data_IF_941922275333
#
_entry.id   IF_941922275333
#
_cell.length_a   1.000
_cell.length_b   1.000
_cell.length_c   1.000
_cell.angle_alpha   90.00
_cell.angle_beta   90.00
_cell.angle_gamma   90.00
#
_symmetry.space_group_name_H-M   'P 1'
#
loop_
_entity.id
_entity.type
_entity.pdbx_description
1 polymer ?
#
# COMPACT_ATOMS: atom_id res chain seq x y z
N UNK A 1 39.86 49.93 9.56
CA UNK A 1 39.19 49.07 10.38
C UNK A 1 38.05 48.98 9.25
N UNK A 2 36.83 50.12 9.02
CA UNK A 2 36.15 50.18 8.03
C UNK A 2 36.28 49.45 6.63
N UNK A 3 36.86 49.42 5.89
CA UNK A 3 37.11 49.42 4.57
C UNK A 3 37.55 47.41 5.13
N UNK A 4 38.16 46.98 5.86
CA UNK A 4 38.06 45.84 6.08
C UNK A 4 36.94 44.76 6.65
N UNK A 5 36.37 45.93 7.06
CA UNK A 5 34.66 45.10 7.81
C UNK A 5 34.15 45.09 6.71
N UNK A 6 34.05 46.20 5.69
CA UNK A 6 33.36 45.93 4.63
C UNK A 6 33.50 45.07 3.85
N UNK A 7 34.78 44.74 3.36
CA UNK A 7 35.67 43.36 2.81
C UNK A 7 35.03 42.07 3.22
N UNK A 8 34.93 42.14 3.99
CA UNK A 8 34.44 40.66 5.19
C UNK A 8 32.96 40.38 5.06
N UNK A 9 32.00 41.90 5.10
CA UNK A 9 30.91 41.70 4.97
C UNK A 9 30.25 41.31 3.36
N UNK A 10 30.88 41.53 2.39
CA UNK A 10 30.83 41.64 1.07
C UNK A 10 31.31 39.53 0.61
N UNK A 11 32.24 39.10 1.43
CA UNK A 11 32.74 37.81 1.16
C UNK A 11 31.51 36.65 1.91
N UNK A 12 31.30 37.30 3.27
CA UNK A 12 30.50 36.73 4.03
C UNK A 12 29.23 36.79 3.25
N UNK A 13 28.71 37.92 2.58
CA UNK A 13 27.12 37.97 1.52
C UNK A 13 27.48 37.30 0.61
N UNK A 14 28.26 36.67 -0.28
CA UNK A 14 28.84 36.15 -1.28
C UNK A 14 28.63 34.22 -0.93
N UNK A 15 28.69 34.60 -0.24
CA UNK A 15 29.09 32.78 0.53
C UNK A 15 27.26 32.06 0.73
N UNK A 16 26.50 33.03 1.34
CA UNK A 16 25.52 33.40 1.84
C UNK A 16 24.59 33.12 0.62
N UNK A 17 24.99 33.90 -0.31
CA UNK A 17 23.89 33.58 -1.77
C UNK A 17 24.29 32.17 -2.76
N UNK A 18 25.31 31.67 -2.02
CA UNK A 18 25.94 30.36 -2.64
C UNK A 18 24.98 29.31 -1.85
N UNK A 19 24.71 29.61 -0.46
CA UNK A 19 24.18 28.59 0.45
C UNK A 19 22.75 28.72 0.34
N UNK A 20 22.46 29.75 -0.14
CA UNK A 20 20.66 30.16 -0.21
C UNK A 20 20.47 29.45 -1.76
N UNK A 21 21.32 29.59 -2.62
CA UNK A 21 21.35 28.72 -3.83
C UNK A 21 21.05 27.50 -3.60
N UNK A 22 21.91 26.70 -3.06
CA UNK A 22 21.97 25.24 -2.87
C UNK A 22 20.56 24.93 -1.95
N UNK A 23 20.55 25.61 -1.20
CA UNK A 23 19.26 25.21 -0.23
C UNK A 23 17.38 25.26 -1.35
N UNK A 24 17.93 26.36 -2.65
CA UNK A 24 16.58 26.01 -3.07
C UNK A 24 16.98 25.46 -4.22
N UNK A 25 17.34 24.39 -4.90
CA UNK A 25 17.85 23.24 -4.78
C UNK A 25 17.53 21.95 -4.35
N UNK A 26 18.07 22.06 -3.14
CA UNK A 26 17.59 21.00 -2.53
C UNK A 26 16.26 21.17 -1.62
N UNK A 27 15.87 21.92 -1.85
CA UNK A 27 14.15 22.10 -1.14
C UNK A 27 13.71 21.77 -2.66
N UNK A 28 13.71 21.79 -3.90
CA UNK A 28 13.66 21.43 -5.13
C UNK A 28 12.96 19.95 -5.40
N UNK A 29 14.62 19.72 -5.34
CA UNK A 29 14.89 17.76 -4.76
C UNK A 29 13.64 17.09 -3.95
N UNK A 30 13.53 17.64 -2.89
CA UNK A 30 12.82 17.11 -1.88
C UNK A 30 11.05 17.14 -2.34
N UNK A 31 10.76 18.70 -2.76
CA UNK A 31 9.50 18.46 -3.08
C UNK A 31 9.10 17.66 -4.57
N UNK A 32 10.14 17.32 -5.34
CA UNK A 32 10.35 16.26 -6.05
C UNK A 32 9.87 15.00 -5.63
N UNK A 33 10.71 14.41 -4.82
CA UNK A 33 10.79 13.30 -3.84
C UNK A 33 9.37 12.88 -3.58
N UNK A 34 8.55 13.95 -2.78
CA UNK A 34 7.57 13.73 -2.03
C UNK A 34 6.57 13.94 -2.98
N UNK A 35 6.40 14.28 -4.23
CA UNK A 35 5.13 14.33 -5.30
C UNK A 35 5.27 12.92 -5.08
N UNK A 36 6.66 12.17 -5.74
CA UNK A 36 6.95 10.44 -6.10
C UNK A 36 6.74 9.68 -4.94
N UNK A 37 6.82 9.44 -4.00
CA UNK A 37 5.97 9.03 -2.81
C UNK A 37 4.63 9.50 -2.24
N UNK A 38 4.28 10.52 -2.39
CA UNK A 38 2.98 10.74 -2.22
C UNK A 38 2.10 9.88 -4.00
N UNK A 39 2.48 9.74 -4.70
CA UNK A 39 2.01 8.81 -6.52
C UNK A 39 2.41 7.31 -5.52
N UNK A 40 3.25 6.93 -5.18
CA UNK A 40 3.53 5.39 -4.69
C UNK A 40 2.53 5.45 -3.52
N UNK A 41 2.28 5.88 -2.37
CA UNK A 41 1.39 5.87 -1.61
C UNK A 41 0.20 5.22 -2.12
N UNK A 42 -0.27 6.16 -3.00
CA UNK A 42 -2.03 6.00 -3.95
C UNK A 42 -1.82 4.36 -4.68
N UNK A 43 -0.57 4.61 -5.23
CA UNK A 43 -0.42 3.02 -5.70
C UNK A 43 -0.53 1.89 -4.44
N UNK A 44 0.03 2.05 -3.49
CA UNK A 44 -0.53 1.07 -2.62
C UNK A 44 -1.69 0.87 -2.04
N UNK A 45 -2.28 2.51 -1.47
CA UNK A 45 -4.09 2.25 -1.55
C UNK A 45 -4.74 1.87 -2.36
N UNK A 46 -4.43 2.06 -3.36
CA UNK A 46 -5.42 1.13 -4.36
C UNK A 46 -4.99 -0.48 -4.72
N UNK A 47 -3.86 -0.96 -4.10
CA UNK A 47 -3.61 -2.63 -4.76
C UNK A 47 -3.76 -3.05 -3.13
N UNK A 48 -3.90 -2.43 -1.82
CA UNK A 48 -4.99 -2.96 -0.84
C UNK A 48 -6.14 -2.91 -0.73
N UNK A 49 -6.46 -1.62 -1.20
CA UNK A 49 -8.23 -2.18 -1.80
C UNK A 49 -8.49 -2.89 -2.58
N UNK A 50 -7.81 -3.49 -4.01
CA UNK A 50 -7.75 -4.86 -4.38
C UNK A 50 -7.75 -5.93 -3.19
N UNK A 51 -6.65 -6.19 -2.42
CA UNK A 51 -6.43 -7.78 -1.44
C UNK A 51 -7.86 -7.66 -0.86
N UNK A 52 -8.32 -6.13 -0.63
CA UNK A 52 -9.57 -6.51 1.01
C UNK A 52 -10.69 -7.10 0.26
N UNK A 53 -10.63 -6.61 -1.05
CA UNK A 53 -11.75 -6.85 -2.35
C UNK A 53 -11.51 -8.76 -2.51
N UNK A 54 -10.43 -8.85 -2.68
CA UNK A 54 -9.90 -10.36 -3.20
C UNK A 54 -10.41 -11.69 -1.69
N UNK A 55 -10.25 -10.60 -1.01
CA UNK A 55 -10.34 -11.28 0.35
C UNK A 55 -12.06 -11.75 0.74
N UNK A 56 -12.68 -10.63 0.66
CA UNK A 56 -14.19 -10.45 0.70
C UNK A 56 -14.83 -11.38 -0.21
N UNK A 57 -14.48 -11.44 -1.64
CA UNK A 57 -14.93 -12.75 -2.77
C UNK A 57 -14.75 -14.17 -2.28
N UNK A 58 -12.93 -14.29 -1.55
CA UNK A 58 -12.71 -15.40 -1.25
C UNK A 58 -13.64 -16.07 -0.19
N UNK A 59 -14.14 -15.48 0.82
CA UNK A 59 -14.95 -15.50 1.85
C UNK A 59 -16.27 -15.84 1.51
N UNK A 60 -16.69 -15.16 0.11
CA UNK A 60 -18.57 -15.43 0.08
C UNK A 60 -18.15 -17.13 -0.97
N UNK A 61 -17.20 -17.13 -1.70
CA UNK A 61 -16.82 -18.50 -2.68
C UNK A 61 -16.65 -19.35 -1.23
N UNK A 62 -16.20 -19.28 -0.48
CA UNK A 62 -15.41 -20.16 0.91
C UNK A 62 -17.20 -20.52 1.20
N UNK A 63 -18.29 -20.51 2.21
CA UNK A 63 -19.35 -19.50 2.34
C UNK A 63 -20.58 -20.91 1.16
N UNK A 64 -19.90 -20.38 -0.11
CA UNK A 64 -21.33 -21.01 -1.05
C UNK A 64 -20.42 -22.51 -0.92
N UNK A 65 -19.02 -22.94 -1.28
CA UNK A 65 -18.78 -24.15 -0.88
C UNK A 65 -19.07 -24.92 0.17
N UNK A 66 -19.16 -24.21 1.27
CA UNK A 66 -19.33 -25.02 2.39
C UNK A 66 -20.97 -25.63 2.33
N UNK A 67 -22.03 -24.55 1.85
CA UNK A 67 -23.26 -25.10 1.85
C UNK A 67 -23.67 -25.63 1.14
N UNK A 68 -22.33 -25.92 -0.69
CA UNK A 68 -22.79 -26.82 -1.33
C UNK A 68 -22.24 -28.49 -0.32
N UNK A 69 -21.26 -28.69 0.15
CA UNK A 69 -20.83 -29.57 0.97
C UNK A 69 -21.86 -30.67 1.74
N UNK A 70 -22.42 -29.26 2.26
CA UNK A 70 -23.53 -29.98 3.35
C UNK A 70 -24.87 -30.39 2.84
N UNK A 71 -25.22 -29.62 1.35
CA UNK A 71 -25.99 -30.28 0.53
C UNK A 71 -25.61 -31.56 0.03
N UNK A 72 -24.01 -31.94 -0.47
CA UNK A 72 -24.01 -32.78 -0.90
C UNK A 72 -24.26 -34.30 0.13
N UNK A 73 -23.40 -34.07 1.29
CA UNK A 73 -23.70 -34.94 2.77
C UNK A 73 -24.68 -35.32 2.50
N UNK A 74 -25.79 -34.62 2.43
CA UNK A 74 -27.34 -34.66 3.05
C UNK A 74 -27.64 -35.32 1.80
N UNK A 75 -27.32 -35.69 0.76
CA UNK A 75 -27.85 -36.51 -0.82
C UNK A 75 -27.00 -37.69 -0.37
N UNK A 76 -25.75 -37.57 -0.22
CA UNK A 76 -25.35 -38.88 0.24
C UNK A 76 -26.14 -39.73 1.22
N UNK A 77 -26.31 -39.49 2.32
CA UNK A 77 -26.96 -40.06 3.47
C UNK A 77 -28.13 -40.15 2.98
N UNK A 78 -29.08 -39.46 2.02
CA UNK A 78 -30.24 -39.97 1.64
C UNK A 78 -30.36 -41.00 0.83
N UNK A 79 -29.16 -41.31 0.02
CA UNK A 79 -28.71 -42.41 -0.98
C UNK A 79 -28.34 -43.52 -0.34
N UNK A 80 -27.57 -43.70 0.43
CA UNK A 80 -27.33 -44.43 1.92
C UNK A 80 -28.13 -45.13 2.21
N UNK A 81 -29.27 -44.58 2.57
CA UNK A 81 -30.57 -45.10 3.49
C UNK A 81 -31.63 -45.72 2.46
N UNK A 82 -31.44 -45.41 1.15
CA UNK A 82 -32.35 -45.95 0.05
C UNK A 82 -31.50 -47.00 -0.45
N UNK A 83 -30.42 -47.00 -0.51
CA UNK A 83 -29.61 -48.34 -0.83
C UNK A 83 -29.00 -49.34 0.03
N UNK A 84 -29.73 -49.32 1.29
CA UNK A 84 -29.06 -50.12 2.20
C UNK A 84 -28.01 -50.51 2.89
N UNK A 85 -26.97 -49.00 2.36
CA UNK A 85 -25.44 -49.02 2.51
C UNK A 85 -25.04 -48.08 3.74
N UNK A 86 -24.40 -48.78 4.95
CA UNK A 86 -24.06 -48.14 6.17
C UNK A 86 -22.50 -47.14 5.82
N UNK A 87 -23.12 -45.53 5.95
CA UNK A 87 -21.50 -45.00 5.94
C UNK A 87 -20.33 -45.10 7.15
N UNK A 88 -19.24 -45.31 6.54
CA UNK A 88 -18.40 -44.78 7.82
C UNK A 88 -17.40 -43.53 7.84
N UNK A 89 -16.98 -43.10 8.99
CA UNK A 89 -17.06 -41.99 9.11
C UNK A 89 -15.04 -41.23 8.39
#
# INVERSE_FOLDING_TARGET
MLKSDVSILKENVSILKADVYTLKEDVGSIKTDMNSLKNDFSKLLNSLDKVAKQYSDYLEERKMRDAEIDRLKRWVEQIAQKVGVKLVD
#
